data_IF_621988700455
#
_entry.id   IF_621988700455
#
_cell.length_a   1.000
_cell.length_b   1.000
_cell.length_c   1.000
_cell.angle_alpha   90.00
_cell.angle_beta   90.00
_cell.angle_gamma   90.00
#
_symmetry.space_group_name_H-M   'P 1'
#
loop_
_entity.id
_entity.type
_entity.pdbx_description
1 polymer ?
#
# COMPACT_ATOMS: atom_id res chain seq x y z
N UNK A 1 -53.74 16.79 21.82
CA UNK A 1 -54.42 17.11 20.38
C UNK A 1 -55.13 18.43 20.30
N UNK A 2 -54.49 19.10 19.14
CA UNK A 2 -54.94 19.78 18.39
C UNK A 2 -53.90 20.17 17.00
N UNK A 3 -54.91 19.33 15.91
CA UNK A 3 -54.81 19.47 14.50
C UNK A 3 -55.06 20.66 14.03
N UNK A 4 -54.25 20.95 12.71
CA UNK A 4 -54.95 21.57 11.55
C UNK A 4 -53.74 21.73 10.63
N UNK A 5 -53.43 20.51 9.92
CA UNK A 5 -53.61 20.95 8.26
C UNK A 5 -53.63 21.99 7.73
N UNK A 6 -52.20 21.98 6.71
CA UNK A 6 -52.66 22.11 5.15
C UNK A 6 -51.68 22.26 4.14
N UNK A 7 -51.62 21.29 3.29
CA UNK A 7 -51.65 21.05 1.77
C UNK A 7 -50.11 20.91 1.37
N UNK A 8 -50.17 19.37 0.93
CA UNK A 8 -49.47 18.97 -0.36
C UNK A 8 -49.38 19.69 -1.48
N UNK A 9 -48.75 19.66 -1.75
CA UNK A 9 -48.61 19.78 -3.37
C UNK A 9 -47.31 19.56 -4.05
N UNK A 10 -47.29 18.55 -4.37
CA UNK A 10 -45.93 18.06 -5.44
C UNK A 10 -46.66 18.68 -6.94
N UNK A 11 -46.08 19.29 -8.00
CA UNK A 11 -45.47 18.83 -9.06
C UNK A 11 -44.69 19.18 -10.09
N UNK A 12 -44.14 18.78 -10.89
CA UNK A 12 -43.00 18.73 -12.19
C UNK A 12 -41.92 19.67 -12.65
N UNK A 13 -40.70 19.01 -13.15
CA UNK A 13 -39.67 19.62 -13.87
C UNK A 13 -40.18 20.74 -15.11
N UNK A 14 -39.44 21.92 -14.61
CA UNK A 14 -39.47 22.44 -16.37
C UNK A 14 -37.97 22.08 -16.36
N UNK A 15 -38.05 22.21 -17.80
CA UNK A 15 -36.59 21.98 -18.60
C UNK A 15 -35.84 23.24 -18.44
N UNK A 16 -34.64 22.72 -18.26
CA UNK A 16 -33.57 23.96 -18.70
C UNK A 16 -33.47 23.57 -20.04
N UNK A 17 -33.73 24.50 -20.71
CA UNK A 17 -33.07 24.65 -22.27
C UNK A 17 -31.61 24.44 -22.30
N UNK A 18 -31.14 24.02 -23.24
CA UNK A 18 -29.82 23.91 -23.40
C UNK A 18 -29.65 25.06 -24.55
N UNK A 19 -29.22 26.17 -23.37
CA UNK A 19 -28.68 27.08 -24.26
C UNK A 19 -27.33 27.43 -23.92
N UNK A 20 -26.24 27.02 -25.15
CA UNK A 20 -24.64 27.49 -25.18
C UNK A 20 -24.27 27.77 -23.16
N UNK A 21 -23.19 26.65 -22.86
CA UNK A 21 -22.90 26.86 -21.73
C UNK A 21 -21.42 28.04 -22.15
N UNK A 22 -21.28 29.36 -21.84
CA UNK A 22 -20.26 30.21 -21.84
C UNK A 22 -19.02 29.70 -21.30
N UNK A 23 -18.14 28.66 -21.68
CA UNK A 23 -17.46 28.17 -20.84
C UNK A 23 -17.41 27.15 -19.72
N UNK A 24 -17.68 26.19 -19.33
CA UNK A 24 -16.92 24.97 -18.02
C UNK A 24 -15.57 26.40 -17.76
N UNK A 25 -16.06 27.04 -17.16
CA UNK A 25 -14.80 27.54 -15.95
C UNK A 25 -14.48 26.06 -14.86
N UNK A 26 -13.54 25.96 -15.79
CA UNK A 26 -12.61 24.78 -15.12
C UNK A 26 -11.33 25.83 -14.66
N UNK A 27 -11.45 25.88 -13.36
CA UNK A 27 -10.40 27.10 -12.78
C UNK A 27 -9.29 26.13 -12.57
N UNK A 28 -8.61 26.52 -13.38
CA UNK A 28 -6.86 25.21 -13.63
C UNK A 28 -6.66 25.27 -12.28
N UNK A 29 -6.07 24.25 -11.78
CA UNK A 29 -5.93 23.98 -9.92
C UNK A 29 -4.33 24.28 -10.62
N UNK A 30 -3.86 25.38 -10.42
CA UNK A 30 -2.80 26.06 -10.17
C UNK A 30 -2.09 25.20 -8.81
N UNK A 31 -0.99 24.22 -9.13
CA UNK A 31 -0.44 23.18 -7.70
C UNK A 31 0.98 23.79 -7.89
N UNK A 32 1.60 24.31 -6.56
CA UNK A 32 2.90 24.58 -6.16
C UNK A 32 3.51 23.21 -6.78
N UNK A 33 4.60 23.19 -7.43
CA UNK A 33 5.66 22.22 -7.67
C UNK A 33 5.93 21.49 -6.84
N UNK A 34 6.60 20.11 -6.42
CA UNK A 34 6.66 19.25 -5.42
C UNK A 34 8.33 20.10 -4.83
N UNK A 35 8.45 19.97 -3.72
CA UNK A 35 8.94 20.27 -2.87
C UNK A 35 9.60 18.93 -1.91
N UNK A 36 8.79 18.57 -1.49
CA UNK A 36 9.38 17.20 -0.84
C UNK A 36 8.57 16.20 -1.51
N UNK A 37 9.00 14.83 -0.98
CA UNK A 37 8.64 13.69 -0.46
C UNK A 37 8.94 12.99 0.41
N UNK A 38 7.65 12.63 0.35
CA UNK A 38 7.01 11.43 1.76
C UNK A 38 7.47 10.29 1.92
N UNK A 39 7.97 8.94 2.79
CA UNK A 39 7.80 8.09 2.99
C UNK A 39 7.36 7.27 4.18
N UNK A 40 6.96 6.21 4.60
CA UNK A 40 7.45 5.71 5.86
C UNK A 40 7.12 4.04 5.09
N UNK A 41 7.45 3.00 6.33
CA UNK A 41 8.23 2.09 6.35
C UNK A 41 8.21 1.11 7.62
N UNK A 42 7.22 0.60 7.66
CA UNK A 42 7.93 -0.97 8.79
C UNK A 42 9.44 -1.37 8.69
N UNK A 43 10.38 -1.31 9.80
CA UNK A 43 11.35 -1.79 9.14
C UNK A 43 11.71 -3.01 10.34
N UNK A 44 11.22 -2.83 11.37
CA UNK A 44 11.43 -4.10 12.24
C UNK A 44 10.65 -4.64 12.94
N UNK A 45 10.46 -6.07 12.92
CA UNK A 45 9.17 -6.66 14.00
C UNK A 45 9.84 -8.04 14.55
N UNK A 46 9.63 -7.93 15.79
CA UNK A 46 10.00 -9.48 16.42
C UNK A 46 9.51 -10.69 16.35
N UNK A 47 8.59 -10.09 15.81
CA UNK A 47 7.36 -11.53 15.83
C UNK A 47 6.54 -11.58 17.13
N UNK A 48 6.85 -10.72 17.88
CA UNK A 48 6.01 -10.65 19.30
C UNK A 48 4.94 -9.46 19.74
N UNK A 49 5.78 -8.54 20.06
CA UNK A 49 5.71 -7.50 20.57
C UNK A 49 6.46 -5.96 19.98
N UNK A 50 7.76 -6.19 19.57
CA UNK A 50 8.30 -5.10 19.30
C UNK A 50 9.04 -4.19 17.74
N UNK A 51 7.51 -3.27 17.66
CA UNK A 51 7.63 -2.62 16.05
C UNK A 51 8.73 -1.28 15.92
N UNK A 52 9.15 -1.40 15.21
CA UNK A 52 9.53 -0.50 14.58
C UNK A 52 9.50 0.41 13.15
N UNK A 53 9.20 1.81 13.05
CA UNK A 53 8.63 2.23 12.14
C UNK A 53 9.51 3.32 11.36
N UNK A 54 9.91 3.71 10.33
CA UNK A 54 11.00 4.72 9.79
C UNK A 54 10.11 5.58 8.94
N UNK A 55 9.98 7.00 9.73
CA UNK A 55 9.48 8.24 8.44
C UNK A 55 10.59 8.58 7.89
N UNK A 56 10.70 9.02 6.64
CA UNK A 56 11.46 9.44 5.19
C UNK A 56 10.68 10.68 4.72
N UNK A 57 11.63 12.57 5.34
CA UNK A 57 11.17 13.31 4.37
C UNK A 57 12.59 13.63 3.68
N UNK A 58 12.44 13.56 2.17
CA UNK A 58 12.86 14.12 1.14
C UNK A 58 13.10 15.57 0.81
N UNK A 59 13.78 16.71 1.15
CA UNK A 59 13.85 17.83 -0.12
C UNK A 59 14.10 17.81 -1.34
N UNK A 60 13.13 17.91 -1.71
CA UNK A 60 13.20 17.81 -3.86
C UNK A 60 14.11 19.00 -4.00
N UNK A 61 13.73 20.00 -4.86
CA UNK A 61 14.30 21.07 -5.14
C UNK A 61 14.30 23.02 -4.17
N UNK A 62 13.88 22.50 -3.34
CA UNK A 62 13.81 23.91 -2.00
C UNK A 62 14.47 22.85 -0.94
N UNK A 63 15.23 24.07 0.39
CA UNK A 63 15.09 23.47 1.87
C UNK A 63 13.98 23.44 2.23
N UNK A 64 13.64 22.90 3.24
CA UNK A 64 12.96 22.61 4.40
C UNK A 64 13.11 22.92 5.77
N UNK A 65 12.52 23.81 6.06
CA UNK A 65 12.63 24.35 7.57
C UNK A 65 11.73 23.68 8.38
N UNK A 66 12.00 24.23 9.77
CA UNK A 66 10.49 23.79 11.02
C UNK A 66 10.05 22.52 10.80
N UNK A 67 11.01 21.42 10.75
CA UNK A 67 10.52 20.07 10.92
C UNK A 67 10.12 18.99 12.02
N UNK A 68 9.06 18.18 11.90
CA UNK A 68 8.55 17.34 12.82
C UNK A 68 8.00 16.56 12.56
N UNK A 69 8.41 15.28 13.57
CA UNK A 69 7.50 14.10 12.80
C UNK A 69 7.39 13.17 14.14
N UNK A 70 6.22 12.98 14.32
CA UNK A 70 5.84 11.54 14.91
C UNK A 70 4.80 10.61 14.62
N UNK A 71 4.64 9.54 15.36
CA UNK A 71 3.79 8.61 14.88
C UNK A 71 2.18 8.68 16.10
N UNK A 72 1.29 9.36 16.16
CA UNK A 72 0.07 9.04 16.60
C UNK A 72 -0.21 7.34 16.27
N UNK A 73 0.35 6.54 18.01
CA UNK A 73 -0.08 5.30 17.69
C UNK A 73 -1.46 4.79 18.47
N UNK A 74 -2.25 3.83 17.84
CA UNK A 74 -3.54 3.37 18.25
C UNK A 74 -3.59 3.26 19.97
N UNK A 75 -4.51 3.19 20.87
CA UNK A 75 -4.43 3.10 22.45
C UNK A 75 -3.93 2.60 22.80
N UNK A 76 -3.79 0.85 21.97
CA UNK A 76 -2.92 -0.19 22.96
C UNK A 76 -1.59 -0.31 22.62
N UNK A 77 -1.02 0.56 22.14
CA UNK A 77 0.43 0.07 21.81
C UNK A 77 1.11 1.30 23.14
N UNK A 78 2.54 1.13 23.13
CA UNK A 78 3.31 1.65 24.09
C UNK A 78 4.14 1.80 23.59
N UNK A 79 4.43 3.56 23.17
CA UNK A 79 5.91 3.94 22.78
C UNK A 79 6.36 4.90 23.77
N UNK A 80 8.09 4.84 23.04
CA UNK A 80 8.98 5.55 23.70
C UNK A 80 9.58 7.05 23.13
N UNK A 81 8.99 6.93 21.94
CA UNK A 81 9.48 8.11 21.46
C UNK A 81 8.12 9.11 21.26
N UNK A 82 8.35 10.35 21.53
CA UNK A 82 7.37 11.40 21.36
C UNK A 82 7.42 12.14 20.03
N UNK A 83 8.55 11.93 19.02
CA UNK A 83 8.52 12.97 18.30
C UNK A 83 10.29 13.14 17.95
N UNK A 84 10.87 13.91 16.57
CA UNK A 84 11.83 14.32 16.66
C UNK A 84 11.43 15.42 15.53
N UNK A 85 12.54 16.34 15.66
CA UNK A 85 12.47 17.98 15.63
C UNK A 85 13.55 18.28 14.74
N UNK A 86 13.72 19.11 13.92
CA UNK A 86 14.95 19.28 12.94
C UNK A 86 14.66 20.73 12.24
N UNK A 87 15.25 21.42 12.57
CA UNK A 87 15.25 23.08 12.12
C UNK A 87 15.45 23.72 10.62
N UNK A 88 16.50 22.48 9.97
CA UNK A 88 16.78 22.87 8.60
C UNK A 88 16.56 21.14 7.61
N UNK A 89 16.69 21.39 6.14
CA UNK A 89 16.73 20.37 5.50
C UNK A 89 17.13 20.60 4.12
N UNK A 90 18.37 20.86 4.18
CA UNK A 90 18.80 21.64 2.65
C UNK A 90 18.26 20.53 1.50
N UNK A 91 18.05 21.61 0.58
CA UNK A 91 17.57 20.75 -0.80
C UNK A 91 18.12 19.46 -1.18
N UNK A 92 17.83 18.57 -1.81
CA UNK A 92 18.00 17.49 -2.52
C UNK A 92 18.12 16.87 -1.20
N UNK A 93 18.22 16.81 -0.23
CA UNK A 93 19.02 16.00 1.10
C UNK A 93 17.51 15.11 1.78
N UNK A 94 17.97 13.98 2.73
CA UNK A 94 17.02 13.23 3.19
C UNK A 94 17.12 13.74 4.54
N UNK A 95 15.74 13.29 5.23
CA UNK A 95 16.13 13.06 6.79
C UNK A 95 15.10 11.92 7.18
N UNK A 96 15.56 11.13 8.18
CA UNK A 96 15.08 9.75 8.63
C UNK A 96 14.70 10.12 9.93
N UNK A 97 13.95 9.69 10.16
CA UNK A 97 13.21 9.18 12.21
C UNK A 97 13.03 7.54 12.14
N UNK A 98 13.42 7.11 13.19
CA UNK A 98 12.86 5.95 13.78
C UNK A 98 12.07 5.79 14.68
N UNK A 99 10.68 5.36 15.21
CA UNK A 99 9.92 4.93 15.80
C UNK A 99 9.83 3.83 16.41
N UNK A 100 9.84 3.53 17.59
CA UNK A 100 10.58 2.18 18.35
C UNK A 100 8.50 2.00 18.98
N UNK A 101 8.03 1.17 18.97
CA UNK A 101 6.96 0.85 19.88
C UNK A 101 6.58 -0.63 20.41
N UNK A 102 6.24 -0.95 21.16
CA UNK A 102 5.30 -2.01 21.70
C UNK A 102 3.97 -2.60 21.16
N UNK A 103 3.63 -3.87 20.55
CA UNK A 103 2.46 -3.71 19.91
C UNK A 103 1.89 -4.85 20.25
N UNK A 104 0.60 -4.95 20.50
CA UNK A 104 -0.09 -6.32 20.35
C UNK A 104 0.26 -7.48 20.20
N UNK A 105 0.07 -8.99 19.95
CA UNK A 105 0.29 -9.59 18.88
C UNK A 105 -0.73 -9.57 17.68
N UNK A 106 -1.41 -9.28 17.55
CA UNK A 106 -2.48 -8.99 16.32
C UNK A 106 -2.89 -7.66 16.18
N UNK A 107 -2.79 -7.03 15.34
CA UNK A 107 -3.56 -5.70 15.06
C UNK A 107 -4.34 -5.56 13.09
N UNK A 108 -5.25 -5.19 13.01
CA UNK A 108 -5.62 -4.43 11.93
C UNK A 108 -5.94 -2.71 12.52
N UNK A 109 -5.40 -2.08 11.56
CA UNK A 109 -6.27 -0.38 11.69
C UNK A 109 -5.01 0.32 10.84
N UNK A 110 -5.80 1.37 11.30
CA UNK A 110 -4.70 2.82 10.99
C UNK A 110 -3.66 3.60 12.13
N UNK A 111 -2.67 3.81 11.75
CA UNK A 111 -1.71 4.83 12.28
C UNK A 111 -1.54 6.06 11.70
N UNK A 112 -1.26 7.35 12.12
CA UNK A 112 -1.00 8.49 11.43
C UNK A 112 0.73 8.33 11.30
N UNK A 113 1.05 8.91 10.44
CA UNK A 113 2.55 9.32 10.57
C UNK A 113 2.39 10.78 10.14
N UNK A 114 2.03 11.29 11.12
CA UNK A 114 2.71 12.45 11.38
C UNK A 114 3.92 13.63 11.07
N UNK A 115 4.05 14.23 9.86
CA UNK A 115 5.44 15.03 9.42
C UNK A 115 4.85 16.03 9.43
N UNK A 116 5.18 17.39 9.50
CA UNK A 116 5.34 18.89 9.23
C UNK A 116 6.55 19.08 8.98
N UNK A 117 6.63 20.00 7.95
CA UNK A 117 7.72 20.87 7.26
C UNK A 117 7.18 22.13 6.64
N UNK A 118 8.32 23.58 6.54
CA UNK A 118 7.67 24.36 5.99
C UNK A 118 8.76 24.56 4.64
N UNK A 119 8.10 24.81 3.32
CA UNK A 119 9.87 25.02 2.35
C UNK A 119 10.11 26.36 2.71
N UNK A 120 11.89 27.07 2.76
CA UNK A 120 12.17 28.23 2.42
C UNK A 120 11.64 28.81 1.60
N UNK A 121 11.16 30.05 1.75
CA UNK A 121 10.23 31.12 0.76
C UNK A 121 11.30 31.42 -0.06
N UNK A 122 12.26 32.10 0.35
CA UNK A 122 13.15 32.95 -0.69
C UNK A 122 14.06 32.06 -1.50
N UNK A 123 14.56 30.35 -0.92
CA UNK A 123 14.42 29.54 -1.98
C UNK A 123 13.26 28.90 -3.19
N UNK A 124 12.22 28.97 -2.56
CA UNK A 124 11.19 29.05 -3.25
C UNK A 124 10.83 29.49 -4.60
N UNK A 125 11.07 30.99 -4.13
CA UNK A 125 10.81 31.83 -4.99
C UNK A 125 12.11 31.94 -6.39
N UNK A 126 13.09 31.85 -6.16
CA UNK A 126 14.26 31.34 -6.98
C UNK A 126 13.89 30.19 -7.96
N UNK A 127 13.33 28.95 -7.35
CA UNK A 127 12.96 28.01 -7.90
C UNK A 127 11.74 28.10 -8.95
N UNK A 128 10.89 29.10 -8.45
CA UNK A 128 9.66 29.39 -9.41
C UNK A 128 10.36 30.42 -10.62
N UNK A 129 10.68 31.01 -10.05
CA UNK A 129 11.66 31.93 -11.64
C UNK A 129 12.58 30.62 -12.17
N UNK A 130 12.89 30.06 -12.34
CA UNK A 130 13.38 29.23 -13.09
C UNK A 130 12.60 28.28 -13.80
N UNK A 131 11.70 27.94 -13.53
CA UNK A 131 10.21 27.15 -13.92
C UNK A 131 10.35 28.14 -15.63
N UNK A 132 10.82 27.45 -16.58
CA UNK A 132 10.16 28.06 -17.89
C UNK A 132 8.88 27.54 -18.62
N UNK A 133 7.99 26.69 -17.91
CA UNK A 133 6.87 26.12 -18.20
C UNK A 133 5.53 26.71 -17.24
N UNK A 134 5.96 27.84 -16.37
CA UNK A 134 5.14 28.81 -15.56
C UNK A 134 5.07 30.04 -15.89
N UNK A 135 3.84 30.66 -16.70
CA UNK A 135 3.64 31.58 -17.03
C UNK A 135 3.38 33.08 -15.63
N UNK A 136 3.59 34.31 -16.31
CA UNK A 136 4.21 35.03 -15.41
C UNK A 136 2.87 35.15 -14.25
N UNK A 137 1.85 35.88 -14.53
CA UNK A 137 0.45 35.35 -13.41
C UNK A 137 0.13 34.32 -12.93
N UNK A 138 0.52 32.70 -13.35
CA UNK A 138 0.67 32.06 -12.52
C UNK A 138 1.96 31.36 -11.40
N UNK A 139 2.82 32.37 -11.93
CA UNK A 139 3.98 32.46 -10.92
C UNK A 139 3.73 33.68 -9.97
N UNK A 140 3.05 34.75 -10.39
CA UNK A 140 2.69 35.71 -9.40
C UNK A 140 1.68 35.21 -8.32
N UNK A 141 0.93 34.38 -8.78
CA UNK A 141 0.00 34.25 -7.67
C UNK A 141 0.52 32.72 -6.89
N UNK A 142 1.63 31.61 -7.66
CA UNK A 142 2.31 30.97 -6.61
C UNK A 142 3.24 31.86 -5.70
N UNK A 143 3.70 32.49 -5.70
CA UNK A 143 4.48 33.44 -4.97
C UNK A 143 3.88 34.00 -3.76
N UNK A 144 2.53 34.32 -4.17
CA UNK A 144 1.67 35.05 -3.18
C UNK A 144 0.90 33.87 -2.02
N UNK A 145 0.58 32.35 -2.61
CA UNK A 145 0.63 30.97 -1.48
C UNK A 145 1.78 30.89 -1.02
N UNK A 146 3.27 30.92 -1.22
CA UNK A 146 4.48 31.21 -0.75
C UNK A 146 4.48 31.85 0.49
N UNK A 147 4.09 33.13 0.25
CA UNK A 147 4.44 34.26 1.28
C UNK A 147 3.41 33.62 2.65
N UNK A 148 2.44 32.86 2.17
CA UNK A 148 1.67 32.35 2.82
C UNK A 148 2.21 31.62 4.08
N UNK A 149 3.16 30.56 4.10
CA UNK A 149 4.00 29.93 4.71
C UNK A 149 4.23 30.64 5.69
N UNK A 150 3.95 30.95 6.63
CA UNK A 150 4.40 31.41 7.68
C UNK A 150 4.68 29.87 9.30
N UNK A 151 3.78 28.81 8.65
CA UNK A 151 4.08 28.07 9.79
C UNK A 151 4.13 26.79 8.94
N UNK A 152 4.86 25.70 9.84
CA UNK A 152 5.01 24.10 8.98
C UNK A 152 3.27 23.90 8.74
N UNK A 153 3.13 23.12 7.63
CA UNK A 153 2.11 22.38 6.83
C UNK A 153 2.18 20.77 6.84
N UNK A 154 1.20 20.13 7.90
CA UNK A 154 1.13 18.74 7.83
C UNK A 154 1.18 18.10 6.35
N UNK A 155 2.58 17.72 6.08
CA UNK A 155 2.83 16.45 4.88
C UNK A 155 2.84 15.19 5.08
N UNK A 156 2.59 14.59 6.44
CA UNK A 156 2.69 13.46 6.80
C UNK A 156 1.42 12.54 6.32
N UNK A 157 1.07 11.54 6.34
CA UNK A 157 -0.16 10.21 5.86
C UNK A 157 -0.30 9.43 6.76
N UNK A 158 -1.61 8.71 6.87
CA UNK A 158 -2.51 7.47 7.43
C UNK A 158 -1.64 6.14 6.63
N UNK A 159 -1.37 5.41 7.38
CA UNK A 159 -1.08 3.86 6.50
C UNK A 159 -2.17 3.28 7.13
N UNK A 160 -2.66 2.04 6.82
CA UNK A 160 -2.92 0.70 7.00
C UNK A 160 -1.88 0.18 7.89
N UNK A 161 -1.61 -0.56 8.88
CA UNK A 161 -0.84 -1.61 9.50
C UNK A 161 -1.29 -2.89 9.64
N UNK A 162 -1.01 -3.90 9.27
CA UNK A 162 -1.39 -5.15 9.91
C UNK A 162 -0.29 -5.52 10.24
N UNK A 163 -0.61 -6.64 11.38
CA UNK A 163 0.34 -7.20 12.74
C UNK A 163 -0.18 -8.51 12.43
N UNK A 164 0.68 -9.65 12.33
CA UNK A 164 0.22 -11.06 12.79
C UNK A 164 1.39 -11.59 13.55
N UNK A 165 1.14 -12.89 13.63
CA UNK A 165 2.67 -13.26 14.40
C UNK A 165 3.73 -13.73 13.28
N UNK A 166 3.76 -12.99 12.09
CA UNK A 166 4.82 -13.73 11.23
C UNK A 166 5.11 -12.68 10.63
N UNK A 167 4.25 -11.44 10.42
CA UNK A 167 5.38 -10.33 10.13
C UNK A 167 4.62 -9.12 10.55
N UNK A 168 4.31 -7.34 10.22
CA UNK A 168 3.83 -6.42 10.57
C UNK A 168 4.30 -5.57 8.95
N UNK A 169 3.43 -5.04 8.23
CA UNK A 169 3.29 -4.23 7.31
C UNK A 169 2.22 -3.51 7.18
N UNK A 170 2.50 -2.02 6.10
CA UNK A 170 2.06 -1.08 5.86
C UNK A 170 0.89 -1.52 4.74
N UNK A 171 -0.42 -2.25 4.86
CA UNK A 171 -1.49 -2.94 4.04
C UNK A 171 -2.22 -3.10 4.72
N UNK A 172 -3.60 -2.93 4.46
CA UNK A 172 -4.81 -3.40 4.75
C UNK A 172 -4.89 -4.96 4.56
N UNK A 173 -5.68 -5.53 6.26
CA UNK A 173 -5.85 -6.97 5.89
C UNK A 173 -6.45 -7.52 4.55
N UNK A 174 -7.49 -6.82 4.01
CA UNK A 174 -7.49 -7.27 2.65
C UNK A 174 -6.75 -7.54 1.68
N UNK A 175 -5.72 -6.90 1.84
CA UNK A 175 -4.29 -6.85 0.59
C UNK A 175 -3.51 -7.80 1.20
N UNK A 176 -3.60 -8.66 2.39
CA UNK A 176 -2.31 -9.36 2.81
C UNK A 176 -2.68 -11.05 2.60
N UNK A 177 -1.21 -11.30 1.92
CA UNK A 177 -1.17 -12.93 1.52
C UNK A 177 -1.51 -13.85 3.01
N UNK A 178 -1.97 -13.55 3.94
CA UNK A 178 -2.47 -14.72 5.29
C UNK A 178 -2.28 -16.16 4.75
N UNK A 179 -3.28 -16.82 3.82
CA UNK A 179 -3.04 -18.10 2.99
C UNK A 179 -1.80 -19.02 3.42
N UNK A 180 -1.52 -19.88 4.10
CA UNK A 180 -0.46 -20.58 4.07
C UNK A 180 -0.67 -22.24 3.19
N UNK A 181 0.29 -22.38 2.64
CA UNK A 181 0.25 -23.69 1.76
C UNK A 181 1.28 -24.52 2.20
N UNK A 182 1.42 -25.63 2.45
CA UNK A 182 2.53 -26.25 3.48
C UNK A 182 3.10 -26.38 2.09
N UNK A 183 4.62 -26.39 2.10
CA UNK A 183 5.85 -27.39 1.38
C UNK A 183 7.08 -27.67 1.97
N UNK A 184 7.17 -28.78 2.09
CA UNK A 184 7.72 -29.57 3.04
C UNK A 184 7.85 -28.98 4.26
N UNK A 185 9.22 -27.87 5.09
CA UNK A 185 9.40 -27.54 6.23
C UNK A 185 8.75 -25.93 6.11
N UNK A 186 8.28 -25.72 5.59
CA UNK A 186 7.88 -23.91 5.16
C UNK A 186 6.51 -23.96 4.42
N UNK A 187 6.58 -22.61 4.43
CA UNK A 187 5.10 -22.52 3.61
C UNK A 187 5.19 -21.46 2.85
N UNK A 188 4.52 -21.51 1.64
CA UNK A 188 3.86 -20.69 0.87
C UNK A 188 2.74 -19.95 0.92
N UNK A 189 3.09 -18.41 1.14
CA UNK A 189 1.86 -17.50 1.14
C UNK A 189 1.08 -17.34 0.24
N UNK A 190 -0.15 -17.46 0.06
CA UNK A 190 -1.60 -17.37 -1.05
C UNK A 190 -2.46 -16.14 -0.58
N UNK A 191 -3.32 -15.51 -1.33
CA UNK A 191 -4.11 -14.46 -1.15
C UNK A 191 -5.15 -15.32 -1.57
N UNK A 192 -6.25 -15.30 -0.10
CA UNK A 192 -7.37 -15.88 -0.51
C UNK A 192 -8.06 -14.97 0.89
N UNK A 193 -8.08 -13.33 0.94
CA UNK A 193 -8.68 -13.26 1.93
C UNK A 193 -10.59 -13.07 1.90
N UNK A 194 -11.22 -12.87 2.97
CA UNK A 194 -12.34 -13.35 3.22
C UNK A 194 -13.10 -11.38 2.70
N UNK A 195 -13.47 -11.33 1.50
CA UNK A 195 -14.06 -10.36 0.53
C UNK A 195 -15.26 -10.34 -0.34
N UNK A 196 -15.96 -9.87 -0.75
CA UNK A 196 -17.43 -9.69 -1.24
C UNK A 196 -17.20 -8.78 -2.35
N UNK A 197 -17.79 -8.95 -3.45
CA UNK A 197 -18.23 -8.27 -4.56
C UNK A 197 -19.82 -8.03 -4.90
N UNK A 198 -20.13 -7.03 -5.58
CA UNK A 198 -22.14 -6.76 -5.39
C UNK A 198 -22.75 -8.03 -6.35
N UNK A 199 -21.93 -8.92 -7.07
CA UNK A 199 -22.42 -10.12 -8.11
C UNK A 199 -21.80 -11.06 -7.14
N UNK A 200 -21.62 -11.44 -6.36
CA UNK A 200 -21.37 -12.44 -5.34
C UNK A 200 -20.55 -13.72 -5.80
N UNK A 201 -19.78 -13.79 -7.24
CA UNK A 201 -19.32 -14.62 -8.55
C UNK A 201 -18.04 -14.68 -7.66
N UNK A 202 -17.23 -13.35 -7.40
CA UNK A 202 -16.18 -13.14 -6.70
C UNK A 202 -15.51 -13.90 -5.22
N UNK A 203 -16.59 -14.20 -4.67
CA UNK A 203 -16.68 -14.36 -3.16
C UNK A 203 -16.55 -15.90 -3.50
N UNK A 204 -17.59 -16.53 -4.10
CA UNK A 204 -17.72 -17.93 -4.18
C UNK A 204 -16.43 -18.03 -5.17
N UNK A 205 -15.87 -17.50 -6.15
CA UNK A 205 -15.09 -18.13 -6.08
C UNK A 205 -13.41 -18.05 -5.44
N UNK A 206 -13.60 -17.30 -4.65
CA UNK A 206 -12.32 -16.84 -3.53
C UNK A 206 -12.92 -18.32 -2.58
N UNK A 207 -13.96 -18.45 -2.32
CA UNK A 207 -14.40 -19.37 -1.50
C UNK A 207 -14.30 -21.23 -1.86
N UNK A 208 -14.13 -21.05 -3.07
CA UNK A 208 -13.94 -22.27 -3.61
C UNK A 208 -12.38 -22.87 -3.86
N UNK A 209 -11.67 -21.71 -4.14
CA UNK A 209 -10.42 -21.39 -4.36
C UNK A 209 -9.70 -22.09 -2.59
N UNK A 210 -10.18 -21.26 -1.63
CA UNK A 210 -9.69 -21.55 -0.15
C UNK A 210 -10.38 -23.43 -0.10
N UNK A 211 -11.12 -23.70 -0.58
CA UNK A 211 -11.82 -25.32 -0.33
C UNK A 211 -10.70 -26.14 -1.11
N UNK A 212 -10.45 -25.59 -2.53
CA UNK A 212 -9.38 -26.69 -3.39
C UNK A 212 -8.15 -26.75 -2.86
N UNK A 213 -7.77 -25.49 -2.20
CA UNK A 213 -6.25 -25.83 -1.48
C UNK A 213 -6.16 -26.72 -0.50
N UNK A 214 -7.50 -26.54 0.26
CA UNK A 214 -7.54 -27.47 2.02
C UNK A 214 -7.58 -29.01 1.49
N UNK A 215 -8.33 -29.11 0.47
CA UNK A 215 -8.34 -30.42 -0.50
C UNK A 215 -7.05 -31.02 -1.08
N UNK A 216 -6.01 -30.22 -1.67
CA UNK A 216 -4.83 -30.07 -1.93
C UNK A 216 -4.63 -30.53 -3.35
N UNK A 217 -6.06 -29.86 -4.06
CA UNK A 217 -6.55 -29.87 -5.43
C UNK A 217 -5.70 -28.76 -6.23
N UNK A 218 -4.59 -28.83 -6.51
CA UNK A 218 -3.55 -28.16 -7.23
C UNK A 218 -4.45 -27.84 -8.58
N UNK A 219 -4.72 -28.51 -9.23
CA UNK A 219 -5.01 -28.11 -10.64
C UNK A 219 -6.42 -27.43 -10.53
N UNK A 220 -7.45 -28.33 -9.31
CA UNK A 220 -8.68 -26.94 -9.74
C UNK A 220 -8.89 -25.60 -8.96
N UNK A 221 -7.73 -25.45 -8.06
CA UNK A 221 -7.19 -23.70 -7.44
C UNK A 221 -6.69 -23.51 -8.88
N UNK A 222 -5.88 -23.43 -9.08
CA UNK A 222 -5.49 -22.84 -10.84
C UNK A 222 -6.37 -22.66 -11.69
N UNK A 223 -7.71 -23.83 -11.68
CA UNK A 223 -8.59 -23.27 -12.75
C UNK A 223 -9.25 -22.33 -12.01
N UNK A 224 -9.51 -22.18 -11.13
CA UNK A 224 -10.33 -21.25 -10.08
C UNK A 224 -9.61 -19.77 -10.67
N UNK A 225 -8.51 -19.59 -9.69
CA UNK A 225 -7.90 -18.34 -10.15
C UNK A 225 -7.75 -18.11 -11.43
N UNK A 226 -8.07 -18.66 -12.64
CA UNK A 226 -7.83 -18.24 -14.43
C UNK A 226 -9.46 -17.51 -13.87
N UNK A 227 -10.58 -18.14 -13.71
CA UNK A 227 -11.98 -17.76 -13.96
C UNK A 227 -11.92 -16.29 -13.25
N UNK A 228 -11.28 -16.29 -11.61
CA UNK A 228 -11.13 -14.76 -10.99
C UNK A 228 -10.46 -14.37 -11.55
N UNK A 229 -9.34 -13.77 -12.62
CA UNK A 229 -8.92 -12.77 -13.35
C UNK A 229 -9.97 -12.76 -14.42
N UNK A 230 -10.45 -13.26 -15.08
CA UNK A 230 -11.67 -13.42 -16.21
C UNK A 230 -12.62 -12.53 -15.49
N UNK A 231 -13.47 -12.76 -14.25
CA UNK A 231 -14.44 -11.71 -13.88
C UNK A 231 -13.78 -10.07 -13.24
N UNK A 232 -12.13 -9.96 -13.17
CA UNK A 232 -11.37 -8.87 -12.60
C UNK A 232 -11.26 -8.19 -14.09
N UNK A 233 -11.41 -9.10 -15.24
CA UNK A 233 -10.75 -8.02 -16.68
C UNK A 233 -11.97 -7.14 -16.80
N UNK A 234 -13.59 -7.22 -16.57
CA UNK A 234 -14.30 -7.05 -16.72
C UNK A 234 -14.54 -5.63 -16.17
N UNK A 235 -13.68 -4.98 -15.10
CA UNK A 235 -13.32 -4.03 -14.72
C UNK A 235 -12.25 -3.32 -15.24
N UNK A 236 -12.49 -1.54 -15.30
CA UNK A 236 -11.77 -1.23 -15.72
C UNK A 236 -10.46 -0.28 -15.07
N UNK A 237 -10.62 0.14 -14.31
CA UNK A 237 -9.97 0.99 -13.01
C UNK A 237 -9.83 0.62 -11.76
N UNK A 238 -11.15 0.06 -10.91
CA UNK A 238 -10.92 -0.02 -10.14
C UNK A 238 -12.33 -1.38 -10.28
N UNK A 239 -11.84 -2.45 -8.90
CA UNK A 239 -13.09 -3.01 -8.54
C UNK A 239 -13.16 -2.67 -7.03
N UNK A 240 -14.62 -2.81 -6.81
CA UNK A 240 -15.51 -2.36 -5.63
C UNK A 240 -15.56 -3.95 -5.18
N UNK A 241 -15.40 -3.72 -3.43
CA UNK A 241 -14.90 -5.08 -2.54
C UNK A 241 -15.80 -4.36 -1.46
N UNK A 242 -15.72 -5.28 -0.64
CA UNK A 242 -16.60 -5.29 0.94
C UNK A 242 -15.86 -6.24 2.03
N UNK A 243 -15.41 -5.87 2.54
CA UNK A 243 -14.78 -6.65 3.73
C UNK A 243 -15.66 -7.60 4.47
N UNK A 244 -15.53 -8.10 5.74
CA UNK A 244 -16.64 -9.25 6.67
C UNK A 244 -17.36 -8.33 7.34
N UNK A 245 -16.97 -7.12 7.53
CA UNK A 245 -17.65 -5.87 8.34
C UNK A 245 -18.58 -5.09 7.11
N UNK A 246 -18.59 -5.35 6.26
CA UNK A 246 -19.02 -4.29 5.24
C UNK A 246 -18.62 -3.17 4.44
N UNK A 247 -17.34 -3.35 5.38
CA UNK A 247 -16.71 -1.80 4.91
C UNK A 247 -16.17 -1.73 3.39
N UNK A 248 -16.71 -0.63 2.79
CA UNK A 248 -16.37 -0.63 1.15
C UNK A 248 -14.99 -0.26 0.70
N UNK A 249 -14.00 -1.07 0.07
CA UNK A 249 -12.71 -1.03 -0.47
C UNK A 249 -12.77 -0.81 -1.87
N UNK A 250 -11.87 -0.24 -2.31
CA UNK A 250 -11.81 -0.11 -3.83
C UNK A 250 -10.20 -0.23 -4.17
N UNK A 251 -10.01 -1.32 -4.88
CA UNK A 251 -9.14 -1.74 -5.02
C UNK A 251 -8.48 -1.63 -6.77
N UNK A 252 -7.74 -0.84 -7.20
CA UNK A 252 -6.94 -0.73 -8.61
C UNK A 252 -6.91 -2.32 -9.28
N UNK A 253 -7.86 -2.07 -10.55
CA UNK A 253 -7.56 -3.41 -11.08
C UNK A 253 -6.40 -4.08 -11.45
N UNK A 254 -5.41 -3.31 -11.70
CA UNK A 254 -4.32 -3.79 -12.17
C UNK A 254 -3.76 -4.20 -10.32
N UNK A 255 -3.74 -3.83 -9.73
CA UNK A 255 -3.23 -4.42 -8.42
C UNK A 255 -3.63 -6.02 -8.29
N UNK A 256 -5.27 -5.79 -8.54
CA UNK A 256 -6.20 -6.94 -8.30
C UNK A 256 -5.02 -8.10 -9.09
N UNK A 257 -5.35 -7.96 -10.40
CA UNK A 257 -4.51 -9.17 -11.36
C UNK A 257 -3.34 -9.21 -10.93
N UNK A 258 -2.29 -8.57 -10.34
CA UNK A 258 -1.02 -9.18 -9.79
C UNK A 258 -1.05 -9.78 -8.53
N UNK A 259 -1.94 -9.72 -7.39
CA UNK A 259 -2.37 -10.31 -6.35
C UNK A 259 -3.00 -11.89 -7.16
N UNK A 260 -3.40 -12.10 -7.91
CA UNK A 260 -3.98 -13.34 -8.80
C UNK A 260 -3.15 -14.04 -9.67
N UNK A 261 -2.50 -13.09 -10.70
CA UNK A 261 -1.16 -13.98 -10.95
C UNK A 261 -0.08 -14.23 -9.99
N UNK A 262 0.21 -13.86 -9.44
CA UNK A 262 1.22 -14.58 -8.20
C UNK A 262 0.45 -15.66 -7.08
N UNK A 263 -0.58 -15.52 -7.19
CA UNK A 263 -0.81 -17.11 -6.63
C UNK A 263 -0.88 -18.30 -8.12
N UNK A 264 -1.37 -17.65 -9.52
CA UNK A 264 -1.57 -18.53 -10.54
C UNK A 264 -0.06 -18.91 -10.38
N UNK A 265 1.14 -18.00 -10.72
CA UNK A 265 2.73 -18.48 -10.24
C UNK A 265 3.01 -19.50 -9.41
N UNK A 266 2.73 -18.72 -8.09
CA UNK A 266 2.92 -20.09 -7.11
C UNK A 266 2.56 -21.41 -6.95
N UNK A 267 1.16 -21.68 -7.40
CA UNK A 267 0.18 -22.52 -7.60
C UNK A 267 1.05 -23.18 -8.71
N UNK A 268 1.72 -22.68 -9.97
CA UNK A 268 1.91 -23.70 -11.24
C UNK A 268 3.65 -24.09 -10.10
N UNK A 269 4.25 -23.17 -9.67
CA UNK A 269 5.52 -23.22 -9.00
C UNK A 269 5.23 -25.15 -8.18
N UNK A 270 4.72 -24.68 -7.50
CA UNK A 270 3.90 -26.52 -6.71
C UNK A 270 4.47 -27.32 -7.60
N UNK A 271 3.42 -27.11 -8.42
CA UNK A 271 2.74 -27.92 -9.64
C UNK A 271 3.85 -28.88 -10.43
N UNK A 272 4.85 -27.75 -10.62
CA UNK A 272 5.23 -28.27 -11.87
C UNK A 272 7.22 -28.37 -11.19
N UNK A 273 7.43 -28.29 -10.24
CA UNK A 273 8.41 -28.75 -9.30
C UNK A 273 9.46 -28.13 -10.19
N UNK A 274 10.86 -28.65 -10.67
CA UNK A 274 12.11 -28.09 -11.19
C UNK A 274 11.72 -27.72 -12.54
N UNK A 275 10.73 -28.39 -13.22
CA UNK A 275 10.41 -27.89 -14.84
C UNK A 275 9.75 -26.36 -15.03
N UNK A 276 9.33 -25.87 -13.77
CA UNK A 276 9.44 -24.27 -13.56
C UNK A 276 9.98 -23.45 -13.90
N UNK A 277 10.12 -22.37 -15.67
CA UNK A 277 10.78 -21.85 -15.59
C UNK A 277 11.32 -20.42 -14.48
N UNK A 278 12.28 -20.80 -13.73
CA UNK A 278 12.42 -19.31 -12.19
C UNK A 278 13.03 -18.30 -13.37
N UNK A 279 13.67 -18.62 -14.62
CA UNK A 279 13.76 -17.40 -14.90
C UNK A 279 13.12 -16.19 -15.61
N UNK A 280 11.99 -17.11 -16.27
CA UNK A 280 10.65 -16.08 -16.27
C UNK A 280 9.85 -15.44 -15.15
N UNK A 281 10.01 -15.88 -13.67
CA UNK A 281 9.50 -15.68 -12.16
C UNK A 281 10.53 -14.44 -11.98
N UNK A 282 11.62 -14.43 -12.24
CA UNK A 282 12.60 -13.47 -11.65
C UNK A 282 12.32 -12.38 -12.72
N UNK A 283 12.24 -12.52 -14.15
CA UNK A 283 11.82 -11.36 -14.90
C UNK A 283 10.46 -10.80 -14.59
N UNK A 284 9.73 -11.54 -14.41
CA UNK A 284 8.09 -11.10 -13.91
C UNK A 284 8.23 -10.18 -12.46
N UNK A 285 8.87 -10.83 -11.47
CA UNK A 285 9.19 -10.26 -10.09
C UNK A 285 9.58 -8.95 -9.97
N UNK A 286 9.95 -8.44 -10.98
CA UNK A 286 10.68 -7.11 -11.03
C UNK A 286 9.16 -6.21 -11.16
N UNK A 287 8.48 -6.77 -12.36
CA UNK A 287 7.56 -5.93 -13.03
C UNK A 287 6.39 -6.19 -12.00
N UNK A 288 5.99 -6.54 -11.24
CA UNK A 288 4.92 -6.85 -9.65
C UNK A 288 5.65 -6.08 -8.81
N UNK A 289 4.39 -4.85 -8.63
CA UNK A 289 4.46 -3.58 -8.01
C UNK A 289 4.06 -4.18 -6.07
N UNK A 290 3.23 -4.34 -6.26
CA UNK A 290 2.12 -4.86 -4.97
C UNK A 290 2.94 -6.22 -4.01
N UNK A 291 3.12 -7.22 -5.05
CA UNK A 291 3.23 -8.46 -4.26
C UNK A 291 4.78 -9.27 -4.37
N UNK A 292 5.45 -8.26 -4.84
CA UNK A 292 7.38 -8.37 -5.26
C UNK A 292 7.70 -8.92 -3.96
N UNK A 293 7.20 -8.72 -2.36
CA UNK A 293 7.94 -9.19 -1.58
C UNK A 293 6.91 -10.77 -1.40
N UNK A 294 6.05 -10.81 -1.22
CA UNK A 294 5.33 -12.22 -1.18
C UNK A 294 5.69 -13.30 -1.81
N UNK A 295 5.74 -12.71 -3.51
CA UNK A 295 6.41 -13.23 -4.28
C UNK A 295 8.22 -13.60 -4.39
N UNK A 296 8.81 -13.24 -3.86
CA UNK A 296 10.03 -13.58 -3.28
C UNK A 296 10.16 -14.86 -2.41
N UNK A 297 9.55 -14.15 -1.19
CA UNK A 297 9.35 -15.06 -0.42
C UNK A 297 8.93 -16.58 -1.22
N UNK A 298 8.44 -17.04 -1.49
CA UNK A 298 7.73 -18.19 -2.02
C UNK A 298 8.79 -18.86 -2.82
N UNK A 299 9.29 -17.67 -3.75
CA UNK A 299 10.52 -18.45 -4.84
C UNK A 299 11.41 -18.64 -3.91
N UNK A 300 11.81 -18.36 -2.69
CA UNK A 300 12.60 -18.49 -1.93
C UNK A 300 12.16 -20.03 -1.23
N UNK A 301 10.95 -20.24 -1.55
CA UNK A 301 10.50 -21.39 -0.52
C UNK A 301 10.71 -22.66 -1.23
N UNK A 302 10.48 -22.39 -2.75
CA UNK A 302 10.51 -23.40 -3.77
C UNK A 302 12.29 -23.68 -3.84
N UNK A 303 12.89 -22.62 -4.11
CA UNK A 303 14.17 -23.06 -4.46
C UNK A 303 14.59 -24.19 -3.31
N UNK A 304 14.45 -23.47 -1.79
CA UNK A 304 14.27 -23.90 -0.66
C UNK A 304 14.22 -25.84 -1.16
N UNK A 305 12.76 -25.99 -1.38
CA UNK A 305 12.35 -27.57 -1.56
C UNK A 305 13.23 -28.02 -2.27
N UNK A 306 13.75 -27.68 -3.83
CA UNK A 306 14.69 -28.03 -4.35
C UNK A 306 15.77 -28.44 -4.27
N UNK A 307 16.37 -27.52 -3.13
CA UNK A 307 17.84 -28.09 -3.25
C UNK A 307 18.88 -26.97 -3.50
N UNK A 308 17.73 -25.76 -4.07
CA UNK A 308 18.63 -24.50 -4.58
C UNK A 308 19.23 -23.61 -3.12
N UNK A 309 20.06 -24.14 -2.25
CA UNK A 309 20.05 -22.93 -1.34
C UNK A 309 20.80 -21.56 -1.23
N UNK A 310 21.73 -21.64 -2.01
CA UNK A 310 22.49 -20.06 -2.57
C UNK A 310 20.50 -19.12 -3.04
N UNK A 311 20.25 -19.63 -4.18
CA UNK A 311 18.72 -19.31 -4.91
C UNK A 311 17.93 -19.03 -3.64
N UNK A 312 18.20 -19.81 -3.00
CA UNK A 312 17.10 -19.54 -1.33
C UNK A 312 16.90 -18.38 -1.06
N UNK A 313 18.44 -18.56 -0.45
CA UNK A 313 18.78 -17.46 0.40
C UNK A 313 19.11 -15.64 -0.01
N UNK A 314 19.52 -15.92 -1.24
CA UNK A 314 19.17 -14.86 -2.55
C UNK A 314 17.25 -14.03 -2.68
N UNK A 315 16.67 -15.07 -2.79
CA UNK A 315 14.96 -14.84 -2.56
C UNK A 315 14.80 -14.50 -1.59
N UNK A 316 15.04 -15.12 -0.43
CA UNK A 316 14.53 -14.35 0.78
C UNK A 316 14.88 -13.19 1.08
N UNK A 317 16.48 -12.59 0.62
CA UNK A 317 16.67 -11.39 1.45
C UNK A 317 16.17 -10.47 0.37
N UNK A 318 15.47 -10.95 -1.25
CA UNK A 318 15.22 -9.78 -1.27
C UNK A 318 13.69 -9.35 -1.21
N UNK A 319 12.94 -10.57 -0.28
CA UNK A 319 11.76 -10.56 -0.12
C UNK A 319 11.87 -9.23 1.18
N UNK A 320 12.97 -9.70 2.08
CA UNK A 320 13.04 -8.61 2.87
C UNK A 320 13.84 -6.45 2.59
N UNK A 321 13.90 -6.99 1.20
CA UNK A 321 14.25 -5.38 0.48
C UNK A 321 12.95 -4.84 0.37
N UNK A 322 11.67 -5.57 0.25
CA UNK A 322 10.00 -5.16 0.18
C UNK A 322 9.35 -5.23 1.62
N UNK A 323 9.69 -6.10 2.29
CA UNK A 323 8.92 -6.70 3.73
C UNK A 323 9.83 -6.55 4.83
N UNK A 324 10.73 -6.22 5.12
CA UNK A 324 11.53 -5.98 6.31
C UNK A 324 11.19 -6.74 7.80
N UNK A 325 10.19 -6.05 8.27
CA UNK A 325 9.84 -6.64 9.30
C UNK A 325 8.75 -7.83 9.15
N UNK A 326 9.69 -9.06 8.72
CA UNK A 326 9.14 -10.51 8.69
C UNK A 326 10.07 -11.26 9.06
N UNK A 327 10.04 -12.01 10.94
CA UNK A 327 10.62 -12.67 11.44
C UNK A 327 10.91 -13.81 10.90
N UNK A 328 9.59 -14.63 10.36
CA UNK A 328 9.64 -15.96 9.85
C UNK A 328 10.57 -15.87 8.79
N UNK A 329 10.58 -14.86 7.84
CA UNK A 329 11.61 -15.25 6.57
C UNK A 329 12.73 -14.84 7.01
N UNK A 330 13.13 -13.75 8.36
CA UNK A 330 14.21 -13.56 8.79
C UNK A 330 14.98 -15.03 9.44
N UNK A 331 14.12 -15.75 10.30
CA UNK A 331 14.46 -17.15 10.51
C UNK A 331 15.04 -18.26 9.52
N UNK A 332 14.35 -18.30 8.65
CA UNK A 332 14.38 -19.61 7.46
C UNK A 332 15.65 -18.70 6.56
N UNK A 333 16.54 -17.66 6.86
CA UNK A 333 17.43 -17.02 6.30
C UNK A 333 18.59 -17.43 7.15
N UNK A 334 18.42 -18.01 8.59
CA UNK A 334 19.49 -18.00 9.71
C UNK A 334 19.83 -19.81 9.21
N UNK A 335 18.24 -20.26 9.02
CA UNK A 335 18.51 -21.45 9.32
C UNK A 335 19.51 -23.01 8.54
N UNK A 336 19.42 -21.63 7.27
CA UNK A 336 19.95 -22.04 5.52
C UNK A 336 21.76 -22.15 6.06
N UNK A 337 22.49 -21.66 7.49
CA UNK A 337 23.50 -21.94 7.69
C UNK A 337 23.82 -23.05 7.92
N UNK A 338 24.04 -23.97 7.48
CA UNK A 338 24.68 -25.56 7.73
C UNK A 338 26.01 -25.36 6.38
#
# INVERSE_FOLDING_TARGET
MKRFDCFLVFVVAVLVVVMEIPGLSITPSLKLPDWYQFGAKVITYDGRKNLSVEIECRALNVPLLDLSAKIFWPKNFIFETNGFEKSSLPAKEKWITRHSCKVPTDFDGWIECYLSARPDPKAFEVYLNKLQNLSNENRILLLEEIKGFSKPIQIGKSFPLHIDSTFAIFSPPELVFSRFFPLKNRNIRLWAPKIKMSNGEFEEGLKAFSEALDGGKIPEALEILKNLENVVSRFKDFVPLSNEKNDKISIDVTTLREILHSNILSLRGISEGRKFPFSELKEKSNSLRFTCGYFWANLGTFYFSEGFAKESKNAYKKALEFVPAWPQIQNWLKDGKE
#
